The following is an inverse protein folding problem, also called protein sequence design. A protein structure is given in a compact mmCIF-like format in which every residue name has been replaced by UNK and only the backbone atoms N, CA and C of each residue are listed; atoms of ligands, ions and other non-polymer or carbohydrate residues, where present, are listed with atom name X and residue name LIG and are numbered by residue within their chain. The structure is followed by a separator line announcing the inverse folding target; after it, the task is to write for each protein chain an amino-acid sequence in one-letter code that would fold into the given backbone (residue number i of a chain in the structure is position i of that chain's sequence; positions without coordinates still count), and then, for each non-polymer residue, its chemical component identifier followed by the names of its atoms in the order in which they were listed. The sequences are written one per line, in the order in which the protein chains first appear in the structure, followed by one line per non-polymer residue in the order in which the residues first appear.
data_IF_750697264138
#
_entry.id   IF_750697264138
#
_cell.length_a   1.000
_cell.length_b   1.000
_cell.length_c   1.000
_cell.angle_alpha   90.00
_cell.angle_beta   90.00
_cell.angle_gamma   90.00
#
_symmetry.space_group_name_H-M   'P 1'
#
loop_
_entity.id
_entity.type
_entity.pdbx_description
1 polymer ?
#
# COMPACT_ATOMS: atom_id res chain seq x y z
N UNK A 1 -4.38 6.61 31.19
CA UNK A 1 -5.28 6.23 29.71
C UNK A 1 -4.91 5.09 30.17
N UNK A 2 -6.33 4.56 29.38
CA UNK A 2 -6.99 3.18 29.03
C UNK A 2 -6.15 3.31 27.58
N UNK A 3 -5.06 2.19 27.54
CA UNK A 3 -4.79 2.05 26.13
C UNK A 3 -5.71 1.21 25.07
N UNK A 4 -5.88 1.65 23.94
CA UNK A 4 -7.44 1.20 23.10
C UNK A 4 -6.69 -0.41 22.68
N UNK A 5 -7.53 -1.44 22.42
CA UNK A 5 -7.05 -2.84 22.10
C UNK A 5 -6.60 -2.53 20.53
N UNK A 6 -7.19 -2.09 19.70
CA UNK A 6 -7.44 -1.74 19.02
C UNK A 6 -6.90 -0.65 18.08
N UNK A 7 -6.38 -0.18 16.70
CA UNK A 7 -6.26 0.72 16.28
C UNK A 7 -7.29 0.47 14.81
N UNK A 8 -7.87 1.60 13.69
CA UNK A 8 -8.50 1.90 12.57
C UNK A 8 -7.44 2.82 11.91
N UNK A 9 -7.52 2.63 10.51
CA UNK A 9 -7.40 3.17 9.40
C UNK A 9 -8.07 4.30 9.00
N UNK A 10 -7.92 5.65 8.67
CA UNK A 10 -8.84 6.20 8.54
C UNK A 10 -8.59 7.10 6.86
N UNK A 11 -7.72 6.68 6.25
CA UNK A 11 -6.76 7.23 5.03
C UNK A 11 -7.62 6.03 3.73
N UNK A 12 -7.78 5.43 3.93
CA UNK A 12 -8.04 4.14 2.94
C UNK A 12 -9.65 3.96 2.43
N UNK A 13 -10.70 4.84 2.87
CA UNK A 13 -11.96 4.93 2.83
C UNK A 13 -12.83 3.99 3.32
N UNK A 14 -14.16 4.18 3.34
CA UNK A 14 -15.29 3.59 4.40
C UNK A 14 -15.10 2.14 4.52
N UNK A 15 -15.03 1.55 3.71
CA UNK A 15 -14.43 -0.14 3.44
C UNK A 15 -13.42 -0.41 4.84
N UNK A 16 -12.18 0.31 4.66
CA UNK A 16 -11.06 -0.17 5.64
C UNK A 16 -11.53 0.53 7.14
N UNK A 17 -12.17 1.89 7.16
CA UNK A 17 -12.33 2.46 8.47
C UNK A 17 -12.85 1.73 9.43
N UNK A 18 -14.01 0.79 9.14
CA UNK A 18 -14.43 -0.35 9.96
C UNK A 18 -13.55 -1.53 10.30
N UNK A 19 -12.56 -1.64 10.25
CA UNK A 19 -11.42 -3.00 9.86
C UNK A 19 -10.81 -2.55 11.55
N UNK A 20 -10.43 -3.31 12.57
CA UNK A 20 -9.96 -3.40 13.83
C UNK A 20 -8.70 -4.16 13.74
N UNK A 21 -7.24 -3.50 13.72
CA UNK A 21 -5.94 -4.34 14.04
C UNK A 21 -5.68 -4.22 15.59
N UNK A 22 -4.94 -5.23 15.82
CA UNK A 22 -4.51 -5.58 17.17
C UNK A 22 -3.47 -4.47 17.21
N UNK A 23 -3.19 -3.46 18.25
CA UNK A 23 -2.41 -2.45 18.67
C UNK A 23 -1.13 -3.01 18.39
N UNK A 24 -0.85 -4.54 18.89
CA UNK A 24 0.62 -5.00 19.14
C UNK A 24 0.89 -5.24 17.71
N UNK A 25 0.30 -5.08 16.57
CA UNK A 25 1.13 -5.14 15.16
C UNK A 25 1.91 -4.05 14.80
N UNK A 26 1.49 -2.69 15.73
CA UNK A 26 2.23 -1.57 15.49
C UNK A 26 3.37 -1.61 16.66
N UNK A 27 3.62 -2.02 17.63
CA UNK A 27 4.25 -1.92 18.31
C UNK A 27 5.85 -1.71 18.15
N UNK A 28 6.29 -3.00 17.21
CA UNK A 28 7.59 -2.80 16.67
C UNK A 28 7.97 -3.04 15.35
N UNK A 29 8.56 -2.21 15.21
CA UNK A 29 9.54 -2.40 13.55
C UNK A 29 10.13 -3.76 13.52
N UNK A 30 10.27 -4.22 12.13
CA UNK A 30 11.49 -5.44 12.12
C UNK A 30 11.30 -4.83 10.08
N UNK A 31 12.80 -5.08 10.39
CA UNK A 31 13.51 -4.27 9.20
C UNK A 31 13.39 -5.55 8.04
N UNK A 32 13.39 -5.42 6.52
CA UNK A 32 13.35 -6.41 6.01
C UNK A 32 13.89 -5.60 4.65
N UNK A 33 14.46 -6.42 3.57
CA UNK A 33 15.12 -5.98 2.53
C UNK A 33 13.73 -5.44 1.60
N UNK A 34 13.86 -4.65 0.72
CA UNK A 34 13.29 -3.99 -0.25
C UNK A 34 14.09 -2.97 -1.63
N UNK A 35 14.04 -3.04 -2.58
CA UNK A 35 14.71 -2.63 -3.72
C UNK A 35 16.18 -1.81 -3.10
N UNK A 36 16.81 -2.89 -2.58
CA UNK A 36 18.34 -2.63 -2.21
C UNK A 36 18.24 -2.01 -0.75
N UNK A 37 17.80 -1.65 -0.05
CA UNK A 37 17.38 -0.88 0.89
C UNK A 37 16.45 -1.71 2.13
N UNK A 38 16.92 -1.57 3.47
CA UNK A 38 16.51 -2.47 4.75
C UNK A 38 14.85 -1.24 5.01
N UNK A 39 13.91 -1.85 4.59
CA UNK A 39 12.76 -0.80 5.04
C UNK A 39 12.15 -1.15 6.14
N UNK A 40 11.51 -0.29 7.21
CA UNK A 40 11.24 -0.60 8.53
C UNK A 40 9.12 -0.69 7.86
N UNK A 41 9.35 -2.51 9.05
CA UNK A 41 7.40 -2.95 8.76
C UNK A 41 7.07 -3.38 9.65
N UNK A 42 5.68 -2.97 10.09
CA UNK A 42 5.18 -3.31 11.64
C UNK A 42 5.78 -4.84 11.60
N UNK A 43 6.09 -5.04 12.51
CA UNK A 43 6.44 -6.88 12.83
C UNK A 43 5.07 -7.36 12.84
N UNK A 44 3.69 -7.03 13.62
CA UNK A 44 2.65 -7.36 12.93
C UNK A 44 1.75 -7.63 11.44
N UNK A 45 2.74 -7.15 10.64
CA UNK A 45 2.16 -7.13 9.28
C UNK A 45 1.46 -8.01 8.86
N UNK A 46 1.69 -8.98 9.40
CA UNK A 46 0.89 -10.23 8.59
C UNK A 46 -0.59 -10.00 9.20
N UNK A 47 -0.83 -9.63 10.43
CA UNK A 47 -2.32 -9.84 11.14
C UNK A 47 -2.77 -8.54 9.87
N UNK A 48 -2.05 -7.72 10.29
CA UNK A 48 -2.90 -6.24 9.31
C UNK A 48 -3.10 -6.40 8.05
N UNK A 49 -2.21 -7.15 7.19
CA UNK A 49 -2.36 -7.21 5.72
C UNK A 49 -3.45 -8.54 5.44
N UNK A 50 -3.49 -9.45 6.56
CA UNK A 50 -4.61 -10.51 6.20
C UNK A 50 -5.70 -9.88 6.90
N UNK A 51 -6.07 -8.61 7.57
CA UNK A 51 -7.53 -8.05 8.75
C UNK A 51 -7.58 -7.31 6.70
N UNK A 52 -6.79 -6.49 6.17
CA UNK A 52 -6.66 -5.59 5.29
C UNK A 52 -7.18 -5.95 4.20
N UNK A 53 -6.58 -7.21 3.27
CA UNK A 53 -7.12 -7.63 2.37
C UNK A 53 -7.11 -9.10 2.15
N UNK A 54 -7.52 -9.89 3.41
CA UNK A 54 -7.78 -11.00 2.73
C UNK A 54 -6.24 -12.25 2.36
N UNK A 55 -6.35 -12.93 1.63
CA UNK A 55 -5.38 -14.21 1.45
C UNK A 55 -4.38 -13.05 0.48
N UNK A 56 -3.90 -11.86 1.06
CA UNK A 56 -2.52 -11.17 0.44
C UNK A 56 -1.55 -11.62 -0.49
N UNK A 57 -1.04 -12.60 -0.34
CA UNK A 57 0.03 -13.39 -0.93
C UNK A 57 -0.17 -14.01 -2.11
N UNK A 58 -1.42 -14.66 -2.63
CA UNK A 58 -2.12 -14.75 -3.52
C UNK A 58 -2.30 -13.99 -4.61
N UNK A 59 -1.42 -13.87 -5.94
CA UNK A 59 -1.76 -12.80 -6.66
C UNK A 59 -3.21 -12.99 -7.12
N UNK A 60 -4.26 -12.10 -7.24
CA UNK A 60 -6.17 -12.08 -7.65
C UNK A 60 -5.92 -12.85 -9.38
N UNK A 61 -6.72 -13.88 -9.52
CA UNK A 61 -6.72 -14.00 -10.83
C UNK A 61 -6.38 -13.08 -12.31
N UNK A 62 -5.76 -13.95 -13.16
CA UNK A 62 -5.35 -12.96 -14.02
C UNK A 62 -6.62 -12.38 -14.68
N UNK A 63 -7.88 -12.56 -14.62
CA UNK A 63 -9.32 -11.44 -15.25
C UNK A 63 -8.92 -10.10 -14.69
N UNK A 64 -8.79 -10.24 -13.13
CA UNK A 64 -8.66 -9.43 -12.49
C UNK A 64 -7.31 -8.70 -12.14
N UNK A 65 -6.21 -9.14 -13.01
CA UNK A 65 -5.18 -8.49 -12.79
C UNK A 65 -4.57 -7.02 -13.80
N UNK A 66 -6.42 -5.96 -14.09
CA UNK A 66 -6.47 -5.37 -14.60
C UNK A 66 -6.04 -4.29 -13.83
N UNK A 67 -5.29 -2.88 -13.86
CA UNK A 67 -5.46 -1.67 -13.47
C UNK A 67 -6.73 -1.17 -13.68
N UNK A 68 -7.15 -0.48 -12.33
CA UNK A 68 -8.17 -0.22 -11.80
C UNK A 68 -8.21 1.36 -12.59
N UNK A 69 -7.05 1.90 -12.63
CA UNK A 69 -7.44 3.33 -13.26
C UNK A 69 -6.60 3.54 -14.35
N UNK A 70 -6.76 4.37 -15.36
CA UNK A 70 -5.82 4.38 -16.77
C UNK A 70 -4.49 5.14 -16.54
N UNK A 71 -3.65 4.71 -16.78
CA UNK A 71 -2.36 5.68 -17.06
C UNK A 71 -2.16 6.82 -18.15
N UNK A 72 -2.33 8.10 -17.62
CA UNK A 72 -2.03 9.17 -18.51
C UNK A 72 -0.63 9.05 -19.48
N UNK A 73 0.61 8.91 -18.79
CA UNK A 73 1.55 8.65 -19.01
C UNK A 73 2.40 7.55 -18.52
N UNK A 74 3.19 6.68 -18.96
CA UNK A 74 3.87 5.44 -18.46
C UNK A 74 5.48 5.99 -18.91
N UNK A 75 6.01 6.32 -18.03
CA UNK A 75 7.77 6.26 -19.12
C UNK A 75 8.74 5.96 -17.62
N UNK A 76 9.00 5.23 -17.62
CA UNK A 76 10.50 5.16 -16.58
C UNK A 76 11.94 5.31 -17.00
N UNK A 77 12.38 5.49 -17.94
CA UNK A 77 13.27 5.92 -18.67
C UNK A 77 13.56 7.23 -18.98
N UNK A 78 12.72 8.02 -18.49
CA UNK A 78 13.07 10.21 -18.42
C UNK A 78 12.02 10.13 -17.76
N UNK A 79 12.63 11.39 -16.78
CA UNK A 79 11.66 12.02 -15.57
C UNK A 79 10.33 12.24 -15.84
N UNK A 80 9.56 13.33 -15.74
CA UNK A 80 8.48 13.64 -15.75
C UNK A 80 8.35 15.33 -16.14
N UNK A 81 9.84 15.89 -15.73
CA UNK A 81 9.83 16.65 -16.01
C UNK A 81 10.19 17.73 -17.47
N UNK A 82 10.45 16.35 -18.59
CA UNK A 82 10.69 16.44 -19.73
C UNK A 82 9.25 16.62 -20.80
N UNK A 83 7.96 16.37 -20.02
CA UNK A 83 6.42 16.45 -20.36
C UNK A 83 5.88 17.35 -19.77
N UNK A 84 5.26 18.29 -21.00
CA UNK A 84 3.87 18.93 -20.93
C UNK A 84 2.81 17.86 -20.22
N UNK A 85 2.37 18.16 -18.85
CA UNK A 85 1.68 17.72 -17.95
C UNK A 85 0.42 17.26 -18.58
N UNK A 86 -0.40 18.53 -19.59
CA UNK A 86 -1.71 18.79 -19.70
C UNK A 86 -2.03 18.21 -21.10
N UNK A 87 -0.72 17.47 -22.14
CA UNK A 87 -0.88 17.19 -23.15
C UNK A 87 0.09 15.61 -23.13
N UNK A 88 0.44 15.36 -22.43
CA UNK A 88 1.51 13.96 -22.17
C UNK A 88 2.48 13.65 -22.98
N UNK A 89 2.92 15.32 -24.08
CA UNK A 89 3.84 15.63 -24.74
C UNK A 89 4.95 16.12 -24.58
N UNK A 90 6.20 15.25 -24.87
CA UNK A 90 7.54 15.81 -25.10
C UNK A 90 7.71 17.79 -24.83
N UNK A 91 8.50 18.51 -24.34
CA UNK A 91 8.44 19.42 -24.68
C UNK A 91 9.41 19.99 -25.54
#
# INVERSE_FOLDING_TARGET
RQEAAYRIELCSGPYYMGKLYPIEAFDQAVFKPFEGTEMPIPAGYDAYLSEAFGDYMTPPPSQNQKPHHDALLLDLERPYTDYDLKTSQLK
#
